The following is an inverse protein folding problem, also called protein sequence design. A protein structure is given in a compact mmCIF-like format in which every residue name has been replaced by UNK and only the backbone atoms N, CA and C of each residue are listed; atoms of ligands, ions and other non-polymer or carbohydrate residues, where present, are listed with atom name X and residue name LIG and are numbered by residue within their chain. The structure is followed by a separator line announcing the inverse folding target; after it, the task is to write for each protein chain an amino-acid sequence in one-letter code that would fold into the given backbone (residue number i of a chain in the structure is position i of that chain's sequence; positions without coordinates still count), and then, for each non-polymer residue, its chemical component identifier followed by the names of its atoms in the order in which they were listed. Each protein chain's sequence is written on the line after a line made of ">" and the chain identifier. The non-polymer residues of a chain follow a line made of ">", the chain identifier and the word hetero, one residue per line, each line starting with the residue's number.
data_IF_968437490355
#
_entry.id   IF_968437490355
#
_cell.length_a   1.000
_cell.length_b   1.000
_cell.length_c   1.000
_cell.angle_alpha   90.00
_cell.angle_beta   90.00
_cell.angle_gamma   90.00
#
_symmetry.space_group_name_H-M   'P 1'
#
loop_
_entity.id
_entity.type
_entity.pdbx_description
1 polymer ?
#
# COMPACT_ATOMS: atom_id res chain seq x y z
N UNK A 1 -6.95 -12.94 15.68
CA UNK A 1 -6.20 -13.57 15.48
C UNK A 1 -6.10 -15.08 15.17
N UNK A 2 -5.09 -15.54 14.62
CA UNK A 2 -4.43 -17.10 13.86
C UNK A 2 -4.32 -17.84 14.64
N UNK A 3 -4.41 -17.64 16.14
CA UNK A 3 -4.34 -18.37 17.28
C UNK A 3 -5.62 -18.86 17.18
N UNK A 4 -6.88 -18.58 17.19
CA UNK A 4 -8.47 -18.82 17.54
C UNK A 4 -8.41 -20.24 16.64
N UNK A 5 -7.66 -20.39 15.31
CA UNK A 5 -7.65 -20.96 14.27
C UNK A 5 -6.92 -22.46 14.54
N UNK A 6 -6.32 -22.82 15.78
CA UNK A 6 -5.25 -23.85 15.61
C UNK A 6 -3.79 -23.81 14.86
N UNK A 7 -3.64 -22.16 14.44
CA UNK A 7 -2.29 -21.31 13.98
C UNK A 7 -1.46 -20.97 14.80
N UNK A 8 -0.25 -21.40 15.12
CA UNK A 8 0.60 -20.51 16.13
C UNK A 8 1.51 -19.99 15.31
N UNK A 9 2.08 -18.92 15.37
CA UNK A 9 3.26 -18.23 14.87
C UNK A 9 4.53 -18.10 15.27
N UNK A 10 5.37 -18.93 14.55
CA UNK A 10 6.78 -19.49 15.38
C UNK A 10 7.39 -18.15 14.88
N UNK A 11 7.09 -17.63 13.94
CA UNK A 11 8.15 -15.86 13.80
C UNK A 11 7.31 -15.06 13.71
N UNK A 12 8.23 -14.10 14.38
CA UNK A 12 7.44 -12.49 13.83
C UNK A 12 7.08 -12.33 12.35
N UNK A 13 5.64 -11.74 12.30
CA UNK A 13 5.82 -10.89 10.41
C UNK A 13 6.54 -9.95 10.45
N UNK A 14 6.90 -9.84 8.71
CA UNK A 14 7.44 -8.45 8.37
C UNK A 14 6.98 -7.40 8.96
N UNK A 15 5.96 -7.16 9.02
CA UNK A 15 4.77 -6.06 9.82
C UNK A 15 5.06 -5.79 11.43
N UNK A 16 5.60 -6.93 11.90
CA UNK A 16 6.23 -7.05 13.57
C UNK A 16 7.26 -6.33 13.98
N UNK A 17 8.36 -6.67 13.01
CA UNK A 17 9.47 -6.18 12.66
C UNK A 17 9.74 -5.30 12.31
N UNK A 18 9.29 -4.96 11.68
CA UNK A 18 9.43 -3.02 11.09
C UNK A 18 7.61 -2.59 10.65
N UNK A 19 7.37 -2.28 12.18
CA UNK A 19 5.91 -1.91 11.82
C UNK A 19 6.03 -0.43 11.10
N UNK A 20 4.72 -0.16 10.20
CA UNK A 20 4.43 1.17 9.33
C UNK A 20 5.32 0.75 7.95
N UNK A 21 6.13 -0.29 7.58
CA UNK A 21 6.87 -0.42 6.31
C UNK A 21 5.79 -0.51 5.16
N UNK A 22 6.42 0.64 3.98
CA UNK A 22 5.87 0.98 2.85
C UNK A 22 6.22 0.06 2.24
N UNK A 23 5.16 -1.32 1.17
CA UNK A 23 5.64 -2.11 1.01
C UNK A 23 5.83 -1.50 -0.60
N UNK A 24 4.86 -0.50 -0.98
CA UNK A 24 4.88 -0.34 -2.47
C UNK A 24 4.31 0.84 -2.82
N UNK A 25 4.18 1.49 -4.00
CA UNK A 25 3.49 2.55 -4.04
C UNK A 25 2.99 2.14 -5.94
N UNK A 26 2.44 3.47 -6.41
CA UNK A 26 1.75 3.23 -7.96
C UNK A 26 2.71 3.99 -8.78
N UNK A 27 3.87 3.63 -9.93
CA UNK A 27 4.42 4.34 -10.24
C UNK A 27 4.22 4.92 -12.01
N UNK A 28 4.16 5.98 -12.60
CA UNK A 28 3.96 6.47 -13.35
C UNK A 28 5.67 6.81 -14.61
N UNK A 29 5.68 6.65 -15.93
CA UNK A 29 6.91 7.16 -16.24
C UNK A 29 6.27 8.99 -16.08
N UNK A 30 7.45 9.55 -16.59
CA UNK A 30 7.43 11.17 -16.73
C UNK A 30 6.98 10.99 -17.81
N UNK A 31 7.02 10.46 -19.22
CA UNK A 31 6.67 10.71 -20.41
C UNK A 31 5.01 10.29 -20.30
N UNK A 32 4.33 9.28 -19.58
CA UNK A 32 2.93 8.45 -19.55
C UNK A 32 2.56 10.20 -18.70
N UNK A 33 2.81 10.18 -17.50
CA UNK A 33 2.53 11.85 -16.63
C UNK A 33 2.09 12.94 -17.94
N UNK A 34 3.18 13.23 -18.46
CA UNK A 34 3.51 14.21 -19.48
C UNK A 34 2.12 14.37 -20.53
N UNK A 35 2.06 13.23 -20.96
CA UNK A 35 1.08 12.95 -22.09
C UNK A 35 -0.20 12.65 -21.97
N UNK A 36 -0.50 12.46 -20.66
CA UNK A 36 -1.43 11.66 -20.02
C UNK A 36 -2.30 12.30 -18.62
N UNK A 37 -1.78 12.87 -18.23
CA UNK A 37 -2.15 13.92 -16.79
C UNK A 37 -3.39 13.72 -16.27
N UNK A 38 -4.86 13.82 -17.40
CA UNK A 38 -5.88 13.99 -17.10
C UNK A 38 -6.20 12.23 -16.35
N UNK A 39 -5.90 11.49 -17.40
CA UNK A 39 -5.92 9.74 -17.14
C UNK A 39 -5.40 9.14 -16.04
N UNK A 40 -4.16 10.04 -15.46
CA UNK A 40 -3.39 10.13 -14.16
C UNK A 40 -4.53 10.28 -13.05
N UNK A 41 -4.87 11.52 -12.84
CA UNK A 41 -5.54 11.87 -12.14
C UNK A 41 -6.92 10.82 -11.79
N UNK A 42 -7.67 10.29 -13.34
CA UNK A 42 -8.61 9.91 -13.23
C UNK A 42 -8.38 8.48 -12.45
N UNK A 43 -7.60 7.72 -12.82
CA UNK A 43 -6.89 6.50 -12.02
C UNK A 43 -6.89 6.89 -10.60
N UNK A 44 -5.99 7.43 -10.79
CA UNK A 44 -5.98 7.62 -8.43
C UNK A 44 -7.16 8.06 -8.49
N UNK A 45 -8.27 8.83 -8.82
CA UNK A 45 -9.59 9.11 -8.26
C UNK A 45 -10.45 7.69 -8.26
N UNK A 46 -10.02 7.17 -8.99
CA UNK A 46 -11.14 5.54 -9.03
C UNK A 46 -10.02 4.83 -7.78
N UNK A 47 -8.72 5.03 -7.97
CA UNK A 47 -8.12 3.95 -6.95
C UNK A 47 -8.62 4.48 -5.33
N UNK A 48 -8.94 5.91 -4.75
CA UNK A 48 -9.24 6.40 -3.98
C UNK A 48 -10.90 5.74 -3.52
N UNK A 49 -11.47 5.87 -4.43
CA UNK A 49 -12.98 5.38 -4.54
C UNK A 49 -12.91 3.82 -4.25
N UNK A 50 -11.84 3.10 -4.59
CA UNK A 50 -12.05 1.70 -3.96
C UNK A 50 -11.28 1.52 -2.78
N UNK A 51 -10.74 2.64 -2.10
CA UNK A 51 -10.26 2.35 -0.89
C UNK A 51 -11.20 2.13 0.03
N UNK A 52 -12.05 3.75 -0.21
CA UNK A 52 -13.54 4.18 0.52
C UNK A 52 -14.27 3.08 0.20
N UNK A 53 -14.54 2.18 -0.66
CA UNK A 53 -15.42 1.01 -0.89
C UNK A 53 -15.02 0.20 0.08
N UNK A 54 -13.63 -0.61 0.07
CA UNK A 54 -13.02 -1.44 0.88
C UNK A 54 -13.15 -1.24 2.41
N UNK A 55 -13.23 0.23 2.77
CA UNK A 55 -13.65 0.41 4.08
C UNK A 55 -14.56 0.59 4.57
N UNK A 56 -15.78 0.64 3.81
CA UNK A 56 -17.34 1.07 4.18
C UNK A 56 -17.89 -0.29 3.90
N UNK A 57 -17.28 -1.53 2.73
CA UNK A 57 -18.23 -2.36 2.79
C UNK A 57 -16.83 -3.76 2.34
N UNK A 58 -16.04 -4.01 3.92
CA UNK A 58 -14.59 -4.79 3.47
C UNK A 58 -15.04 -6.49 2.88
N UNK A 59 -16.80 -6.97 3.65
CA UNK A 59 -16.80 -8.22 3.50
C UNK A 59 -17.42 -8.44 2.02
N UNK A 60 -17.56 -6.99 1.39
CA UNK A 60 -18.09 -7.67 -0.04
C UNK A 60 -16.51 -6.79 -0.92
N UNK A 61 -16.19 -6.07 -0.70
CA UNK A 61 -14.59 -6.13 -1.64
C UNK A 61 -14.06 -7.56 -1.39
N UNK A 62 -14.15 -8.70 -0.11
CA UNK A 62 -13.20 -9.49 0.27
C UNK A 62 -14.07 -10.69 -1.37
N UNK A 63 -15.03 -10.26 -1.84
CA UNK A 63 -15.55 -11.11 -2.56
C UNK A 63 -14.75 -11.39 -3.90
N UNK A 64 -13.92 -10.04 -4.51
CA UNK A 64 -13.24 -9.99 -5.80
C UNK A 64 -12.23 -10.55 -5.72
N UNK A 65 -11.60 -10.68 -4.40
CA UNK A 65 -10.20 -11.17 -4.00
C UNK A 65 -9.93 -13.16 -4.03
N UNK A 66 -11.21 -13.85 -4.60
CA UNK A 66 -10.82 -14.80 -5.44
C UNK A 66 -10.46 -14.69 -6.74
N UNK A 67 -11.37 -14.08 -7.28
CA UNK A 67 -11.00 -13.87 -8.71
C UNK A 67 -9.94 -13.61 -9.19
N UNK A 68 -9.53 -12.54 -8.17
CA UNK A 68 -7.77 -12.45 -9.04
C UNK A 68 -6.64 -12.92 -8.32
N UNK A 69 -6.71 -13.34 -7.25
CA UNK A 69 -5.63 -13.90 -6.14
C UNK A 69 -5.62 -15.26 -6.44
N UNK A 70 -6.99 -16.49 -7.06
CA UNK A 70 -6.60 -17.53 -7.42
C UNK A 70 -6.72 -18.22 -5.65
N UNK A 71 -6.91 -17.14 -4.49
CA UNK A 71 -7.61 -18.39 -3.16
C UNK A 71 -8.71 -18.71 -2.76
N UNK A 72 -8.97 -19.21 -1.93
CA UNK A 72 -10.33 -20.25 -1.52
C UNK A 72 -11.16 -18.74 -0.94
N UNK A 73 -12.62 -18.57 -0.77
CA UNK A 73 -13.02 -18.27 -0.24
C UNK A 73 -13.11 -17.95 1.26
N UNK A 74 -12.90 -18.75 1.75
CA UNK A 74 -13.02 -18.54 3.13
C UNK A 74 -11.06 -18.09 3.94
N UNK A 75 -10.35 -18.46 2.99
CA UNK A 75 -9.04 -18.02 2.79
C UNK A 75 -8.95 -16.19 2.83
N UNK A 76 -9.57 -16.18 1.94
CA UNK A 76 -10.19 -14.69 1.62
C UNK A 76 -10.77 -13.70 2.79
N UNK A 77 -12.07 -14.02 3.08
CA UNK A 77 -12.51 -13.56 4.22
C UNK A 77 -11.99 -13.72 5.51
N UNK A 78 -10.41 -14.01 5.57
CA UNK A 78 -9.72 -14.58 6.95
C UNK A 78 -8.35 -13.61 6.75
N UNK A 79 -8.01 -13.13 5.63
CA UNK A 79 -6.67 -13.02 5.17
C UNK A 79 -6.57 -10.99 5.61
N UNK A 80 -5.92 -10.68 5.98
CA UNK A 80 -5.43 -9.42 5.88
C UNK A 80 -5.61 -8.35 5.23
N UNK A 81 -6.55 -7.36 5.18
CA UNK A 81 -6.30 -6.22 4.21
C UNK A 81 -5.72 -5.29 5.15
N UNK A 82 -4.47 -4.85 4.35
CA UNK A 82 -4.20 -3.05 4.93
C UNK A 82 -5.13 -2.73 4.06
N UNK A 83 -5.38 -1.42 5.63
CA UNK A 83 -6.68 -0.14 5.82
C UNK A 83 -5.74 0.59 4.69
N UNK A 84 -5.99 1.34 3.74
CA UNK A 84 -6.04 2.71 2.69
C UNK A 84 -6.44 3.41 3.25
N UNK A 85 -6.04 4.66 3.47
CA UNK A 85 -6.60 5.93 3.54
C UNK A 85 -7.07 6.93 2.33
N UNK A 86 -6.57 7.81 2.44
CA UNK A 86 -6.82 8.77 0.85
C UNK A 86 -5.70 8.33 -0.14
N UNK A 87 -5.13 7.37 -0.13
CA UNK A 87 -3.65 7.01 -1.14
C UNK A 87 -2.63 7.99 -0.37
N UNK A 88 -2.42 8.82 0.74
CA UNK A 88 -1.37 8.89 1.19
C UNK A 88 -0.28 8.31 2.33
N UNK A 89 0.55 7.95 1.73
CA UNK A 89 1.72 7.37 3.23
C UNK A 89 1.94 8.27 4.01
N UNK A 90 2.20 7.54 5.38
CA UNK A 90 2.37 8.51 6.99
C UNK A 90 4.15 9.29 6.05
N UNK A 91 4.35 10.36 6.14
CA UNK A 91 5.71 10.77 5.81
C UNK A 91 6.95 10.33 6.94
N UNK A 92 6.68 10.12 8.26
CA UNK A 92 7.38 9.55 9.05
C UNK A 92 7.66 8.17 8.75
N UNK A 93 6.95 7.35 8.47
CA UNK A 93 7.70 6.27 7.76
C UNK A 93 7.99 6.09 6.85
N UNK A 94 7.91 7.03 5.72
CA UNK A 94 8.77 7.36 4.41
C UNK A 94 10.23 7.52 5.29
N UNK A 95 10.17 8.52 5.68
CA UNK A 95 11.57 9.12 6.39
C UNK A 95 12.32 8.41 7.28
N UNK A 96 11.52 7.14 8.18
CA UNK A 96 12.06 6.12 8.67
C UNK A 96 12.89 5.13 7.80
N UNK A 97 12.51 4.54 6.36
CA UNK A 97 12.57 3.47 5.90
C UNK A 97 14.13 4.30 4.69
N UNK A 98 14.32 5.51 4.47
CA UNK A 98 15.18 5.82 4.00
C UNK A 98 15.88 5.99 4.96
N UNK A 99 16.00 6.44 6.06
CA UNK A 99 16.84 6.67 7.02
C UNK A 99 17.14 5.19 7.38
N UNK A 100 16.82 3.97 7.09
CA UNK A 100 17.47 2.40 7.01
C UNK A 100 18.05 2.26 5.96
N UNK A 101 17.45 2.64 4.91
CA UNK A 101 18.30 2.69 3.27
C UNK A 101 19.69 2.85 3.25
N UNK A 102 19.70 4.29 4.02
CA UNK A 102 21.03 5.18 4.65
C UNK A 102 22.09 4.24 5.08
N UNK A 103 21.73 4.14 6.29
CA UNK A 103 22.02 3.31 7.60
C UNK A 103 22.71 1.96 6.93
N UNK A 104 22.09 1.31 6.27
CA UNK A 104 22.32 0.12 5.94
C UNK A 104 23.16 0.00 4.26
N UNK A 105 23.29 0.90 3.83
CA UNK A 105 24.32 1.28 2.56
C UNK A 105 23.50 0.74 1.25
N UNK A 106 22.10 0.64 1.65
CA UNK A 106 21.48 0.89 0.27
C UNK A 106 21.36 1.87 -0.63
N UNK A 107 21.39 2.84 0.03
CA UNK A 107 21.63 4.59 0.07
C UNK A 107 22.83 5.12 0.52
N UNK A 108 23.74 6.02 -0.77
CA UNK A 108 24.87 6.45 0.00
C UNK A 108 24.14 8.17 0.71
N UNK A 109 23.70 8.37 0.62
CA UNK A 109 22.45 9.99 0.84
C UNK A 109 20.93 10.08 1.05
N UNK A 110 20.35 10.85 2.06
CA UNK A 110 18.77 10.29 1.99
C UNK A 110 18.34 11.23 0.76
N UNK A 111 17.65 10.65 0.29
CA UNK A 111 16.73 11.00 -1.02
C UNK A 111 15.36 12.07 0.02
N UNK A 112 15.20 13.74 -1.10
CA UNK A 112 13.97 14.04 -0.18
C UNK A 112 12.84 13.49 -0.50
N UNK A 113 12.07 13.73 0.22
CA UNK A 113 10.67 12.60 -0.24
C UNK A 113 9.96 13.20 -1.43
N UNK A 114 9.79 14.30 -1.31
CA UNK A 114 8.66 15.00 -2.41
C UNK A 114 9.66 14.64 -4.23
N UNK A 115 10.86 13.85 -4.50
CA UNK A 115 11.46 13.52 -5.21
C UNK A 115 11.02 12.47 -5.49
N UNK A 116 10.55 11.29 -4.83
CA UNK A 116 9.90 10.05 -4.74
C UNK A 116 8.64 9.94 -4.60
N UNK A 117 7.23 10.46 -3.93
CA UNK A 117 6.19 10.69 -4.18
C UNK A 117 5.55 12.13 -4.59
N UNK A 118 4.76 11.85 -5.67
CA UNK A 118 4.02 13.49 -6.30
C UNK A 118 2.69 12.93 -5.74
N UNK A 119 2.23 13.80 -4.74
CA UNK A 119 0.59 13.58 -4.13
C UNK A 119 -0.31 14.91 -5.34
N UNK A 120 0.63 15.34 -5.60
CA UNK A 120 -0.15 16.42 -6.90
C UNK A 120 -1.61 15.92 -7.40
N UNK A 121 -1.22 14.94 -8.18
CA UNK A 121 -2.30 14.25 -8.92
C UNK A 121 -2.85 13.57 -8.07
N UNK A 122 -3.35 13.63 -6.53
CA UNK A 122 -4.37 12.96 -5.92
C UNK A 122 -5.46 13.56 -5.69
N UNK A 123 -6.80 13.26 -5.45
CA UNK A 123 -7.90 14.50 -4.97
C UNK A 123 -7.33 14.67 -3.72
N UNK A 124 -8.00 15.97 -3.98
CA UNK A 124 -7.63 16.92 -2.76
C UNK A 124 -8.95 16.09 -1.86
#
# INVERSE_FOLDING_TARGET
>A
MLEAHGASRLLVTFNDAIPGYVFGGIFFSNEFINRHPEQVKAFLRGLVNAFEFIRKDEAKARETIPKYAHVERDVAMKSAIRQFEDGREPKAQLSKQMELMVRYGFLSEPVPIEKVVDYSYLPK
#
